data_IF_087908252758
#
_entry.id   IF_087908252758
#
_cell.length_a   1.000
_cell.length_b   1.000
_cell.length_c   1.000
_cell.angle_alpha   90.00
_cell.angle_beta   90.00
_cell.angle_gamma   90.00
#
_symmetry.space_group_name_H-M   'P 1'
#
loop_
_entity.id
_entity.type
_entity.pdbx_description
1 polymer ?
#
# COMPACT_ATOMS: atom_id res chain seq x y z
N UNK A 1 12.46 6.60 -30.06
CA UNK A 1 13.36 7.04 -28.68
C UNK A 1 13.49 5.09 -28.08
N UNK A 2 14.75 4.66 -27.79
CA UNK A 2 15.00 3.43 -27.22
C UNK A 2 14.27 3.64 -25.89
N UNK A 3 13.53 3.18 -25.70
CA UNK A 3 12.24 2.62 -24.54
C UNK A 3 13.79 2.63 -23.26
N UNK A 4 12.97 3.81 -22.17
CA UNK A 4 13.87 3.61 -20.99
C UNK A 4 13.81 2.08 -20.30
N UNK A 5 15.30 1.36 -20.10
CA UNK A 5 15.10 0.02 -19.27
C UNK A 5 15.06 0.48 -17.87
N UNK A 6 13.67 0.00 -17.15
CA UNK A 6 13.61 0.42 -16.23
C UNK A 6 14.66 -0.70 -14.93
N UNK A 7 15.07 -1.54 -15.51
CA UNK A 7 16.77 -2.32 -15.07
C UNK A 7 17.60 -1.55 -14.63
N UNK A 8 17.62 0.12 -15.20
CA UNK A 8 19.06 1.25 -14.87
C UNK A 8 18.06 2.55 -14.13
N UNK A 9 19.27 2.28 -12.82
CA UNK A 9 18.61 3.60 -12.39
C UNK A 9 18.22 4.49 -13.17
N UNK A 10 16.97 5.29 -12.83
CA UNK A 10 16.42 5.52 -13.85
C UNK A 10 16.77 7.56 -13.56
N UNK A 11 15.91 8.89 -13.84
CA UNK A 11 15.79 9.93 -13.22
C UNK A 11 15.30 9.88 -12.23
N UNK A 12 15.50 10.73 -11.07
CA UNK A 12 14.88 11.09 -9.89
C UNK A 12 14.34 12.09 -9.94
N UNK A 13 12.99 11.84 -10.30
CA UNK A 13 11.90 12.67 -10.72
C UNK A 13 11.59 13.50 -9.29
N UNK A 14 10.83 12.17 -8.56
CA UNK A 14 10.34 12.80 -7.32
C UNK A 14 11.21 13.64 -6.28
N UNK A 15 12.59 13.33 -6.12
CA UNK A 15 13.76 13.97 -5.58
C UNK A 15 13.77 15.28 -5.77
N UNK A 16 13.36 15.22 -7.17
CA UNK A 16 14.25 16.36 -8.34
C UNK A 16 12.83 17.60 -8.22
N UNK A 17 11.41 17.00 -7.63
CA UNK A 17 10.45 17.97 -7.38
C UNK A 17 10.33 18.90 -6.27
N UNK A 18 9.53 20.09 -7.16
CA UNK A 18 9.79 20.96 -6.39
C UNK A 18 8.45 21.11 -5.25
N UNK A 19 7.29 20.34 -5.59
CA UNK A 19 6.10 19.83 -5.36
C UNK A 19 6.71 18.71 -3.81
N UNK A 20 5.66 19.07 -2.84
CA UNK A 20 5.45 17.90 -1.85
C UNK A 20 5.44 16.54 -1.87
N UNK A 21 5.98 15.39 -2.09
CA UNK A 21 5.70 14.34 -2.30
C UNK A 21 4.22 13.58 -2.05
N UNK A 22 3.56 13.98 -0.41
CA UNK A 22 2.31 13.76 -0.49
C UNK A 22 1.20 15.35 -0.21
N UNK A 23 0.13 15.80 -1.21
CA UNK A 23 -0.88 16.78 -0.80
C UNK A 23 -2.28 16.60 -1.67
N UNK A 24 -2.95 17.40 -1.31
CA UNK A 24 -4.23 17.29 -1.32
C UNK A 24 -4.47 18.18 -2.84
N UNK A 25 -5.14 17.39 -3.69
CA UNK A 25 -5.33 18.11 -5.09
C UNK A 25 -6.54 19.11 -4.62
N UNK A 26 -5.98 20.10 -5.38
CA UNK A 26 -6.62 21.66 -5.65
C UNK A 26 -8.25 21.44 -6.10
N UNK A 27 -8.22 21.27 -7.15
CA UNK A 27 -9.21 20.68 -7.82
C UNK A 27 -9.87 19.10 -8.71
N UNK A 28 -10.07 18.35 -7.87
CA UNK A 28 -9.97 17.41 -8.25
C UNK A 28 -10.97 17.47 -9.74
N UNK A 29 -12.32 17.81 -9.81
CA UNK A 29 -12.94 18.02 -11.10
C UNK A 29 -12.20 17.87 -12.04
N UNK A 30 -11.30 18.71 -12.36
CA UNK A 30 -10.27 18.60 -13.29
C UNK A 30 -9.24 17.71 -13.52
N UNK A 31 -8.75 16.92 -12.44
CA UNK A 31 -8.33 15.45 -12.86
C UNK A 31 -9.55 14.47 -13.47
N UNK A 32 -10.72 14.86 -13.19
CA UNK A 32 -11.96 13.72 -13.04
C UNK A 32 -11.50 12.08 -12.59
N UNK A 33 -11.23 11.91 -11.07
CA UNK A 33 -11.32 10.61 -11.05
C UNK A 33 -12.34 10.96 -10.13
N UNK A 34 -13.29 9.86 -10.69
CA UNK A 34 -14.61 9.54 -10.27
C UNK A 34 -14.08 8.52 -8.57
N UNK A 35 -15.10 8.75 -7.25
CA UNK A 35 -15.21 7.58 -6.23
C UNK A 35 -15.63 6.77 -7.18
N UNK A 36 -15.36 5.26 -7.02
CA UNK A 36 -16.07 3.92 -7.12
C UNK A 36 -17.36 4.26 -6.25
N UNK A 37 -18.75 3.58 -7.11
CA UNK A 37 -19.57 3.06 -6.01
C UNK A 37 -19.91 2.67 -5.03
N UNK A 38 -20.33 3.26 -4.07
CA UNK A 38 -20.11 2.53 -2.70
C UNK A 38 -20.60 1.60 -2.00
N UNK A 39 -20.11 0.35 -2.05
CA UNK A 39 -21.09 -0.91 -2.15
C UNK A 39 -21.25 -1.41 -0.72
N UNK A 40 -19.92 -1.19 -0.23
CA UNK A 40 -19.89 -2.07 2.02
C UNK A 40 -19.65 -1.02 2.80
N UNK A 41 -19.36 0.20 2.53
CA UNK A 41 -19.17 1.27 3.47
C UNK A 41 -18.12 2.49 3.00
N UNK A 42 -17.18 2.19 2.51
CA UNK A 42 -16.18 2.88 1.65
C UNK A 42 -15.81 2.29 0.49
N UNK A 43 -15.24 3.33 -0.23
CA UNK A 43 -14.61 2.80 -1.54
C UNK A 43 -13.79 3.94 -1.97
N UNK A 44 -12.07 3.59 -2.29
CA UNK A 44 -11.14 3.85 -3.14
C UNK A 44 -10.87 3.71 -4.23
N UNK A 45 -10.66 4.75 -5.07
CA UNK A 45 -10.14 4.58 -6.63
C UNK A 45 -8.88 5.27 -6.48
N UNK A 46 -7.76 4.24 -6.56
CA UNK A 46 -6.37 4.50 -7.26
C UNK A 46 -5.63 4.79 -8.95
N UNK A 47 -5.74 5.89 -9.02
CA UNK A 47 -5.05 5.50 -10.17
C UNK A 47 -3.36 5.45 -10.04
N UNK A 48 -2.65 4.61 -10.62
CA UNK A 48 -1.03 4.77 -10.75
C UNK A 48 -0.47 4.92 -11.92
N UNK A 49 0.61 5.57 -12.11
CA UNK A 49 1.21 5.55 -13.41
C UNK A 49 3.01 5.45 -12.62
N UNK A 50 3.83 4.68 -13.60
CA UNK A 50 5.06 4.89 -13.74
C UNK A 50 5.87 6.21 -14.18
N UNK A 51 6.77 6.71 -13.51
CA UNK A 51 7.62 7.72 -13.45
C UNK A 51 8.83 7.70 -14.26
N UNK A 52 9.89 7.28 -13.34
CA UNK A 52 11.11 6.95 -13.77
C UNK A 52 11.95 5.74 -13.12
N UNK A 53 12.31 4.79 -13.42
CA UNK A 53 13.00 3.51 -12.80
C UNK A 53 11.71 2.87 -11.93
N UNK A 54 11.84 3.03 -10.96
CA UNK A 54 10.92 2.41 -9.72
C UNK A 54 10.04 3.33 -9.01
N UNK A 55 10.08 4.44 -9.63
CA UNK A 55 9.01 5.27 -9.04
C UNK A 55 7.62 5.88 -9.81
N UNK A 56 6.72 5.89 -8.93
CA UNK A 56 5.46 6.16 -9.49
C UNK A 56 4.57 7.07 -8.32
N UNK A 57 3.37 7.52 -9.06
CA UNK A 57 2.70 8.38 -9.12
C UNK A 57 1.20 8.03 -8.63
N UNK A 58 0.64 8.29 -7.20
CA UNK A 58 -0.64 7.86 -7.31
C UNK A 58 -1.69 9.33 -7.40
N UNK A 59 -3.14 8.84 -7.81
CA UNK A 59 -3.74 10.00 -7.47
C UNK A 59 -5.09 8.83 -6.73
N UNK A 60 -5.42 9.15 -5.01
CA UNK A 60 -6.35 7.87 -4.72
C UNK A 60 -7.45 9.40 -4.11
N UNK A 61 -8.89 8.66 -4.61
CA UNK A 61 -9.73 9.09 -4.32
C UNK A 61 -10.81 8.60 -3.63
N UNK A 62 -11.16 8.97 -2.30
CA UNK A 62 -12.07 8.45 -1.01
C UNK A 62 -13.31 8.63 -1.52
N UNK A 63 -13.96 7.64 -1.44
CA UNK A 63 -15.61 7.80 -1.60
C UNK A 63 -16.22 8.35 -0.62
N UNK A 64 -15.72 8.38 0.96
CA UNK A 64 -16.40 8.65 2.25
C UNK A 64 -15.69 10.16 2.43
N UNK A 65 -14.82 10.48 1.77
CA UNK A 65 -13.85 11.63 2.79
C UNK A 65 -14.32 12.57 0.98
N UNK A 66 -14.52 12.12 -0.03
CA UNK A 66 -14.74 12.89 -1.34
C UNK A 66 -13.22 13.90 -1.35
N UNK A 67 -12.28 13.32 -0.64
CA UNK A 67 -11.11 13.79 -0.70
C UNK A 67 -10.12 13.02 -2.42
N UNK A 68 -9.22 13.94 -2.75
CA UNK A 68 -8.63 13.17 -3.77
C UNK A 68 -7.17 13.76 -3.45
N UNK A 69 -6.01 12.89 -3.12
CA UNK A 69 -4.61 12.51 -2.64
C UNK A 69 -3.69 12.35 -3.66
N UNK A 70 -2.68 13.47 -4.25
CA UNK A 70 -1.39 12.79 -4.81
C UNK A 70 -0.41 12.23 -4.05
N UNK A 71 0.15 11.24 -4.08
CA UNK A 71 1.16 10.27 -3.54
C UNK A 71 1.96 9.76 -4.19
N UNK A 72 2.91 9.73 -4.11
CA UNK A 72 4.34 9.29 -4.92
C UNK A 72 4.86 7.91 -4.14
N UNK A 73 5.30 6.90 -4.68
CA UNK A 73 6.40 5.69 -4.13
C UNK A 73 7.62 5.79 -5.00
N UNK A 74 8.71 5.36 -4.12
CA UNK A 74 9.80 4.59 -4.72
C UNK A 74 10.59 3.88 -4.07
N UNK A 75 11.21 3.19 -4.59
CA UNK A 75 12.23 2.28 -4.27
C UNK A 75 13.80 2.02 -3.79
N UNK A 76 14.32 1.67 -3.18
CA UNK A 76 15.85 1.85 -2.39
C UNK A 76 16.50 0.96 -3.46
N UNK A 77 17.66 1.17 -3.08
CA UNK A 77 18.85 0.72 -4.10
C UNK A 77 18.65 -0.47 -3.85
N UNK A 78 18.03 -1.27 -3.18
CA UNK A 78 17.84 -2.70 -3.01
C UNK A 78 17.21 -3.11 -4.76
N UNK A 79 16.25 -2.41 -5.49
CA UNK A 79 16.04 -2.35 -6.70
C UNK A 79 16.24 -1.00 -7.94
N UNK A 80 17.12 -0.56 -7.57
CA UNK A 80 17.82 0.33 -8.48
C UNK A 80 17.18 1.73 -8.19
N UNK A 81 16.40 1.90 -7.23
CA UNK A 81 15.16 3.13 -6.62
C UNK A 81 16.60 4.58 -5.83
N UNK A 82 16.20 5.44 -5.71
CA UNK A 82 16.61 6.53 -5.26
C UNK A 82 16.22 6.75 -4.00
N UNK A 83 15.56 5.76 -3.27
CA UNK A 83 15.06 5.99 -2.13
C UNK A 83 14.20 7.44 -1.12
N UNK A 84 13.32 8.15 -2.35
CA UNK A 84 13.04 8.97 -2.52
C UNK A 84 12.06 9.66 -2.06
N UNK A 85 11.33 8.38 -1.58
CA UNK A 85 10.35 8.12 -1.28
C UNK A 85 9.12 6.73 -0.19
N UNK A 86 8.64 7.41 0.11
CA UNK A 86 8.38 5.35 0.41
C UNK A 86 7.80 3.96 0.12
N UNK A 87 8.65 3.26 0.03
CA UNK A 87 8.40 2.18 -0.41
C UNK A 87 6.52 1.72 -0.45
N UNK A 88 6.52 0.74 -1.62
CA UNK A 88 5.13 0.59 -1.22
C UNK A 88 4.41 -0.07 0.17
N UNK A 89 5.05 -1.25 0.48
CA UNK A 89 5.18 -2.33 1.27
C UNK A 89 4.80 -1.10 3.07
N UNK A 90 5.34 0.27 2.88
CA UNK A 90 5.28 1.35 4.07
C UNK A 90 4.01 2.01 4.18
N UNK A 91 3.26 2.36 2.87
CA UNK A 91 1.98 2.69 2.80
C UNK A 91 0.43 1.22 3.51
N UNK A 92 1.02 0.11 3.37
CA UNK A 92 0.12 -0.71 3.71
C UNK A 92 0.44 -0.62 5.26
N UNK A 93 1.55 -0.21 5.89
CA UNK A 93 1.53 -1.06 6.86
C UNK A 93 1.85 0.11 7.80
N UNK A 94 1.27 1.55 6.93
CA UNK A 94 1.03 2.58 7.78
C UNK A 94 -0.38 2.99 8.02
N UNK A 95 -1.10 2.65 7.18
CA UNK A 95 -2.40 2.23 6.90
C UNK A 95 -3.31 1.55 7.86
N UNK A 96 -2.67 0.32 8.02
CA UNK A 96 -2.63 -0.57 8.73
C UNK A 96 -3.08 0.00 10.13
N UNK A 97 -1.82 0.37 10.57
CA UNK A 97 -1.42 1.12 11.91
C UNK A 97 -2.66 2.35 12.68
N UNK A 98 -3.03 3.28 11.55
CA UNK A 98 -4.10 3.82 11.34
C UNK A 98 -5.47 3.44 11.57
N UNK A 99 -5.52 2.77 10.83
CA UNK A 99 -7.12 2.05 11.07
C UNK A 99 -7.23 1.36 12.73
N UNK A 100 -6.13 0.44 13.02
CA UNK A 100 -5.94 0.30 14.11
C UNK A 100 -6.05 1.62 14.98
N UNK A 101 -5.51 2.14 15.44
CA UNK A 101 -5.79 3.16 16.13
C UNK A 101 -7.01 3.84 16.27
N UNK A 102 -7.71 3.79 15.03
CA UNK A 102 -9.33 4.90 14.96
C UNK A 102 -10.15 3.82 15.61
N UNK A 103 -9.51 2.47 15.17
CA UNK A 103 -10.76 1.42 16.49
C UNK A 103 -10.88 1.52 17.35
N UNK A 104 -9.43 1.42 18.21
CA UNK A 104 -8.81 1.59 19.94
C UNK A 104 -9.24 2.69 20.34
N UNK A 105 -8.99 3.87 19.80
CA UNK A 105 -9.42 5.33 20.15
C UNK A 105 -11.37 5.29 20.03
N UNK A 106 -11.93 5.04 19.98
CA UNK A 106 -13.22 4.84 19.30
C UNK A 106 -13.74 3.76 20.96
N UNK A 107 -13.51 2.31 20.31
CA UNK A 107 -13.64 1.91 21.59
C UNK A 107 -13.09 2.06 22.78
N UNK A 108 -12.26 3.01 23.09
CA UNK A 108 -11.89 3.44 24.41
C UNK A 108 -12.70 4.91 25.16
N UNK A 109 -13.26 5.36 23.66
CA UNK A 109 -14.44 6.26 23.74
C UNK A 109 -15.80 5.64 24.31
N UNK A 110 -15.96 4.68 23.49
CA UNK A 110 -17.25 4.20 24.03
C UNK A 110 -17.26 3.20 25.57
N UNK A 111 -16.11 2.96 25.92
CA UNK A 111 -16.07 2.11 27.21
C UNK A 111 -15.25 3.11 28.13
N UNK A 112 -15.60 4.25 27.87
CA UNK A 112 -14.66 5.29 29.09
C UNK A 112 -13.57 5.07 29.47
N UNK A 113 -12.70 4.92 28.60
CA UNK A 113 -10.93 4.77 28.95
C UNK A 113 -10.29 5.38 28.67
N UNK A 114 -9.83 6.15 29.50
CA UNK A 114 -8.60 7.19 29.11
C UNK A 114 -7.28 6.58 28.86
N UNK A 115 -6.32 6.49 28.28
CA UNK A 115 -4.71 6.51 27.97
C UNK A 115 -4.25 7.55 28.72
N UNK A 116 -3.32 7.30 29.22
CA UNK A 116 -2.15 8.09 29.84
C UNK A 116 -1.34 8.50 28.90
N UNK A 117 -1.10 6.71 28.11
CA UNK A 117 0.37 6.60 26.86
C UNK A 117 -0.57 5.60 25.70
N UNK A 118 -0.19 5.61 24.74
CA UNK A 118 -0.78 4.33 23.92
C UNK A 118 0.13 4.76 22.56
N UNK A 119 1.46 3.68 22.18
CA UNK A 119 2.05 3.56 21.07
C UNK A 119 1.34 2.27 20.82
N UNK A 120 1.39 2.07 19.46
CA UNK A 120 1.40 0.67 18.63
C UNK A 120 2.80 0.76 17.86
N UNK A 121 3.08 -1.03 18.03
CA UNK A 121 4.18 -1.01 17.40
C UNK A 121 4.12 -1.85 16.59
N UNK A 122 4.26 -2.29 14.93
CA UNK A 122 3.70 -3.04 14.12
C UNK A 122 4.94 -3.76 13.07
N UNK A 123 4.96 -4.46 12.72
CA UNK A 123 5.50 -4.98 11.80
C UNK A 123 5.07 -6.45 11.23
N UNK A 124 5.07 -6.17 9.48
CA UNK A 124 4.82 -6.75 8.75
C UNK A 124 5.88 -7.37 7.97
N UNK A 125 5.52 -8.93 7.43
CA UNK A 125 6.70 -9.73 6.71
C UNK A 125 6.44 -10.36 5.78
N UNK A 126 7.05 -10.02 4.83
CA UNK A 126 6.46 -10.49 3.40
C UNK A 126 7.89 -11.75 3.02
N UNK A 127 7.45 -12.67 1.78
CA UNK A 127 8.54 -13.81 1.60
C UNK A 127 8.57 -13.67 0.14
N UNK A 128 9.52 -13.62 -0.38
CA UNK A 128 9.56 -13.71 -2.32
C UNK A 128 10.58 -15.16 -2.27
N UNK A 129 9.81 -16.04 -3.02
CA UNK A 129 10.67 -17.45 -3.26
C UNK A 129 10.63 -17.80 -4.25
N UNK A 130 11.78 -18.52 -5.63
CA UNK A 130 11.27 -19.32 -6.45
C UNK A 130 12.28 -18.59 -7.60
N UNK A 131 12.14 -18.88 -8.80
CA UNK A 131 13.06 -18.36 -10.05
C UNK A 131 12.32 -17.64 -11.10
N UNK A 132 12.37 -16.34 -11.31
CA UNK A 132 11.67 -15.53 -12.16
C UNK A 132 11.49 -15.87 -13.57
N UNK A 133 13.04 -16.18 -14.08
CA UNK A 133 13.23 -17.00 -15.49
C UNK A 133 12.51 -18.54 -15.39
N UNK A 134 12.76 -19.19 -14.69
CA UNK A 134 11.55 -20.28 -14.61
C UNK A 134 9.95 -20.15 -14.47
N UNK A 135 9.35 -18.93 -14.16
CA UNK A 135 8.37 -18.70 -13.67
C UNK A 135 7.62 -19.05 -12.55
N UNK A 136 8.76 -19.49 -11.37
CA UNK A 136 8.35 -19.91 -10.10
C UNK A 136 8.43 -19.02 -9.16
N UNK A 137 8.60 -17.53 -9.44
CA UNK A 137 8.85 -16.78 -8.13
C UNK A 137 7.39 -16.14 -7.44
N UNK A 138 7.08 -16.30 -6.46
CA UNK A 138 5.96 -16.24 -5.60
C UNK A 138 6.39 -15.66 -4.44
N UNK A 139 5.46 -14.43 -4.59
CA UNK A 139 5.09 -13.30 -3.78
C UNK A 139 4.58 -13.99 -2.11
N UNK A 140 5.03 -13.93 -0.96
CA UNK A 140 3.95 -14.49 0.41
C UNK A 140 4.02 -13.31 1.32
N UNK A 141 2.98 -13.65 1.90
CA UNK A 141 2.52 -12.42 3.20
C UNK A 141 2.44 -13.50 4.72
N UNK A 142 3.07 -13.06 5.81
CA UNK A 142 2.95 -14.01 6.90
C UNK A 142 2.29 -13.23 8.26
N UNK A 143 1.68 -13.80 9.47
CA UNK A 143 1.19 -13.26 9.83
C UNK A 143 2.31 -11.68 10.68
N UNK A 144 0.94 -11.11 11.24
CA UNK A 144 1.24 -9.57 11.68
C UNK A 144 1.96 -9.43 13.40
N UNK A 145 3.13 -9.03 13.71
CA UNK A 145 3.32 -8.80 15.02
C UNK A 145 2.83 -7.20 14.96
N UNK A 146 1.57 -7.04 15.92
CA UNK A 146 1.07 -6.07 16.93
C UNK A 146 1.67 -5.45 18.11
N UNK A 147 2.04 -5.17 18.57
CA UNK A 147 2.67 -4.71 19.98
C UNK A 147 1.87 -3.72 20.10
N UNK A 148 1.16 -3.60 21.59
CA UNK A 148 0.51 -2.25 22.01
C UNK A 148 1.10 -2.08 23.32
N UNK A 149 1.89 -1.14 23.05
CA UNK A 149 2.58 0.04 24.88
C UNK A 149 1.59 0.50 25.23
N UNK A 150 0.87 0.44 26.51
CA UNK A 150 -0.21 1.12 27.22
C UNK A 150 0.06 1.90 28.23
N UNK A 151 -0.55 2.75 28.93
CA UNK A 151 -1.00 3.03 30.20
C UNK A 151 -2.08 3.73 30.82
N UNK A 152 -2.92 2.73 31.04
CA UNK A 152 -3.74 2.98 32.01
C UNK A 152 -4.74 2.24 32.86
N UNK A 153 -5.71 2.41 33.85
CA UNK A 153 -6.51 1.41 34.80
C UNK A 153 -6.75 0.75 34.82
N UNK A 154 -7.13 0.15 33.36
CA UNK A 154 -7.89 -1.37 32.94
C UNK A 154 -6.95 -2.47 33.95
N UNK A 155 -7.91 -3.65 34.06
CA UNK A 155 -6.79 -4.90 34.04
C UNK A 155 -6.67 -5.57 32.66
N UNK A 156 -6.16 -7.03 33.11
CA UNK A 156 -5.57 -7.27 31.57
C UNK A 156 -6.16 -7.84 30.85
N UNK A 157 -7.43 -8.33 31.70
CA UNK A 157 -8.44 -8.76 30.94
C UNK A 157 -9.29 -8.22 30.18
N UNK A 158 -9.58 -6.86 30.42
CA UNK A 158 -10.18 -5.84 29.80
C UNK A 158 -10.10 -5.19 28.91
N UNK A 159 -8.42 -5.06 28.54
CA UNK A 159 -7.24 -4.57 28.15
C UNK A 159 -7.43 -5.22 26.78
N UNK A 160 -6.87 -6.94 27.00
CA UNK A 160 -7.18 -7.42 26.11
C UNK A 160 -8.20 -7.69 24.98
N UNK A 161 -9.25 -7.58 25.57
CA UNK A 161 -10.58 -7.58 24.90
C UNK A 161 -10.66 -6.10 24.38
N UNK A 162 -10.34 -5.27 24.64
CA UNK A 162 -10.50 -4.04 23.92
C UNK A 162 -9.59 -4.27 22.46
N UNK A 163 -8.20 -4.29 22.64
CA UNK A 163 -7.33 -4.49 21.75
C UNK A 163 -7.56 -5.49 20.84
N UNK A 164 -8.28 -6.94 20.94
CA UNK A 164 -8.92 -7.50 20.11
C UNK A 164 -10.04 -7.53 19.78
N UNK A 165 -10.99 -6.38 20.15
CA UNK A 165 -11.96 -6.08 19.65
C UNK A 165 -11.82 -5.39 18.34
N UNK A 166 -10.64 -4.34 18.97
CA UNK A 166 -10.13 -3.02 17.67
C UNK A 166 -9.55 -4.03 16.52
N UNK A 167 -8.85 -5.01 16.49
CA UNK A 167 -8.11 -5.77 15.57
C UNK A 167 -9.44 -6.08 14.50
N UNK A 168 -10.86 -6.59 15.26
CA UNK A 168 -11.92 -7.33 14.56
C UNK A 168 -12.79 -6.14 13.72
N UNK A 169 -12.95 -5.27 14.59
CA UNK A 169 -13.17 -4.08 14.30
C UNK A 169 -12.91 -2.93 13.02
N UNK A 170 -11.28 -3.21 12.79
CA UNK A 170 -10.99 -2.54 11.36
C UNK A 170 -11.51 -3.07 10.34
N UNK A 171 -11.33 -1.96 9.08
CA UNK A 171 -11.73 -2.64 8.07
C UNK A 171 -11.21 -3.07 7.24
N UNK A 172 -9.74 -2.97 7.27
CA UNK A 172 -8.68 -4.10 6.88
C UNK A 172 -8.87 -4.98 7.04
N UNK A 173 -8.92 -5.41 8.75
CA UNK A 173 -9.46 -7.04 8.87
C UNK A 173 -10.17 -7.92 7.54
N UNK A 174 -11.45 -7.48 6.91
CA UNK A 174 -11.52 -8.39 5.65
C UNK A 174 -10.52 -8.63 4.55
N UNK A 175 -9.46 -7.89 4.59
CA UNK A 175 -8.81 -7.86 3.69
C UNK A 175 -7.38 -9.39 3.99
N UNK A 176 -7.77 -9.58 5.26
CA UNK A 176 -6.88 -10.24 6.00
C UNK A 176 -7.88 -11.48 6.15
N UNK A 177 -8.56 -11.83 6.24
CA UNK A 177 -9.58 -12.83 6.50
C UNK A 177 -10.39 -13.88 5.66
N UNK A 178 -10.55 -12.64 4.35
CA UNK A 178 -10.91 -13.26 2.96
C UNK A 178 -10.52 -14.05 2.15
N UNK A 179 -9.41 -14.05 2.08
CA UNK A 179 -8.57 -14.90 1.24
C UNK A 179 -9.17 -14.62 -0.37
N UNK A 180 -9.44 -12.79 -0.73
CA UNK A 180 -10.21 -12.45 -1.56
C UNK A 180 -8.77 -12.45 -2.57
N UNK A 181 -9.39 -13.27 -3.94
CA UNK A 181 -8.82 -12.82 -5.06
C UNK A 181 -8.37 -11.38 -5.77
N UNK A 182 -7.19 -11.48 -6.40
CA UNK A 182 -7.64 -9.96 -7.25
C UNK A 182 -8.33 -10.48 -8.38
N UNK A 183 -8.79 -9.15 -8.63
CA UNK A 183 -9.78 -9.61 -10.59
C UNK A 183 -9.23 -8.50 -11.10
N UNK A 184 -9.09 -8.84 -12.40
CA UNK A 184 -8.26 -7.78 -13.87
C UNK A 184 -9.08 -8.12 -14.77
N UNK A 185 -8.57 -6.40 -15.46
CA UNK A 185 -8.72 -6.06 -17.13
C UNK A 185 -7.47 -5.70 -17.60
N UNK A 186 -6.81 -5.90 -18.62
CA UNK A 186 -5.49 -5.84 -19.13
C UNK A 186 -6.37 -4.90 -20.39
N UNK A 187 -5.49 -3.73 -21.15
CA UNK A 187 -5.23 -3.25 -22.39
C UNK A 187 -3.38 -2.94 -22.59
N UNK A 188 -3.20 -3.56 -23.68
CA UNK A 188 -2.19 -3.35 -24.39
C UNK A 188 -2.51 -2.36 -25.78
N UNK A 189 -1.54 -1.16 -25.97
CA UNK A 189 -1.43 -0.44 -26.78
C UNK A 189 -2.68 -0.03 -26.96
N UNK A 190 -3.89 0.28 -25.71
CA UNK A 190 -5.03 1.00 -26.35
C UNK A 190 -6.32 -0.17 -26.72
N UNK A 191 -6.11 -1.30 -26.65
CA UNK A 191 -6.86 -2.14 -27.26
C UNK A 191 -7.23 -3.52 -26.04
N UNK A 192 -8.28 -4.00 -25.53
CA UNK A 192 -8.42 -4.94 -24.31
C UNK A 192 -7.96 -6.01 -24.86
N UNK A 193 -7.38 -6.67 -24.21
CA UNK A 193 -7.30 -8.05 -23.92
C UNK A 193 -7.26 -9.25 -22.72
N UNK A 194 -7.92 -10.15 -23.12
CA UNK A 194 -8.54 -11.00 -22.20
C UNK A 194 -7.01 -11.26 -21.05
N UNK A 195 -6.99 -11.75 -20.10
CA UNK A 195 -6.18 -12.19 -19.56
C UNK A 195 -5.93 -14.07 -19.21
N UNK A 196 -4.82 -14.44 -19.01
CA UNK A 196 -4.43 -15.70 -19.03
C UNK A 196 -4.77 -16.52 -17.96
N UNK A 197 -3.99 -16.09 -16.75
CA UNK A 197 -3.74 -16.82 -15.59
C UNK A 197 -5.01 -15.88 -14.55
N UNK A 198 -4.36 -14.99 -14.57
CA UNK A 198 -4.90 -13.96 -13.41
C UNK A 198 -6.74 -13.76 -13.96
N UNK A 199 -7.50 -13.57 -12.42
CA UNK A 199 -8.89 -13.76 -12.80
C UNK A 199 -9.53 -12.72 -13.37
N UNK A 200 -9.97 -12.82 -14.78
CA UNK A 200 -10.58 -11.63 -14.99
C UNK A 200 -11.48 -11.02 -14.29
N UNK A 201 -11.57 -9.58 -14.31
CA UNK A 201 -12.56 -8.91 -14.21
C UNK A 201 -13.89 -9.07 -14.84
N UNK A 202 -15.31 -8.86 -14.16
CA UNK A 202 -16.47 -9.15 -15.31
C UNK A 202 -17.37 -7.86 -15.52
N UNK A 203 -16.48 -6.65 -15.95
CA UNK A 203 -17.17 -5.94 -16.33
C UNK A 203 -16.07 -4.78 -17.74
N UNK A 204 -16.65 -4.01 -18.11
CA UNK A 204 -16.43 -3.33 -19.25
C UNK A 204 -14.57 -2.34 -18.82
N UNK A 205 -13.26 -2.34 -19.78
CA UNK A 205 -11.77 -1.78 -19.38
C UNK A 205 -12.57 -0.30 -19.20
N UNK A 206 -12.04 0.60 -17.86
CA UNK A 206 -12.45 1.88 -17.85
C UNK A 206 -11.24 2.28 -18.71
N UNK A 207 -11.54 4.21 -19.22
CA UNK A 207 -10.65 4.99 -19.80
C UNK A 207 -9.28 4.63 -18.94
N UNK A 208 -8.43 4.86 -19.42
CA UNK A 208 -6.96 4.94 -18.85
C UNK A 208 -6.74 5.93 -18.68
N UNK A 209 -6.09 6.65 -17.55
CA UNK A 209 -6.45 7.65 -17.03
C UNK A 209 -4.70 8.85 -17.48
N UNK A 210 -4.19 7.95 -18.16
CA UNK A 210 -3.42 8.53 -19.56
C UNK A 210 -2.83 9.86 -19.05
N UNK A 211 -2.99 11.11 -19.18
CA UNK A 211 -2.37 12.68 -19.00
C UNK A 211 -3.28 13.27 -18.12
N UNK A 212 -4.50 13.00 -17.30
CA UNK A 212 -5.27 12.89 -16.08
C UNK A 212 -3.90 13.80 -14.96
N UNK A 213 -2.96 12.85 -14.75
CA UNK A 213 -2.18 13.32 -13.71
C UNK A 213 -1.48 14.59 -13.65
N UNK A 214 -1.66 14.95 -14.94
CA UNK A 214 -0.81 16.72 -15.14
C UNK A 214 -1.91 17.81 -14.70
N UNK A 215 -3.07 17.19 -14.27
CA UNK A 215 -3.95 18.53 -13.96
C UNK A 215 -4.15 18.50 -12.38
N UNK A 216 -2.97 17.55 -11.37
CA UNK A 216 -3.13 17.64 -10.29
C UNK A 216 -2.24 18.62 -9.73
N UNK A 217 -2.89 19.60 -8.81
CA UNK A 217 -2.19 20.57 -8.83
C UNK A 217 -2.51 20.82 -6.82
N UNK A 218 -1.35 21.06 -6.08
CA UNK A 218 -1.52 20.90 -4.60
C UNK A 218 -2.50 21.95 -4.42
N UNK A 219 -3.20 21.79 -2.85
CA UNK A 219 -3.60 23.09 -2.12
C UNK A 219 -2.24 23.76 -1.66
N UNK A 220 -2.31 24.96 -1.71
CA UNK A 220 -1.51 25.69 -1.39
C UNK A 220 -1.84 25.75 0.56
N UNK A 221 -0.10 26.02 1.11
CA UNK A 221 0.01 26.29 2.41
C UNK A 221 -0.33 25.19 3.69
N UNK A 222 -0.32 23.52 3.03
CA UNK A 222 -0.35 22.74 4.06
C UNK A 222 0.74 22.32 4.39
N UNK A 223 0.58 21.40 5.62
CA UNK A 223 1.98 20.55 5.85
C UNK A 223 2.17 19.63 5.55
N UNK A 224 3.63 19.16 5.21
CA UNK A 224 4.13 18.22 5.11
C UNK A 224 3.27 17.11 5.66
N UNK A 225 2.88 16.17 4.72
CA UNK A 225 2.10 15.14 5.40
C UNK A 225 2.98 13.61 5.21
N UNK A 226 3.99 13.54 4.76
CA UNK A 226 5.38 12.54 4.32
C UNK A 226 6.60 13.59 4.29
N UNK A 227 7.67 12.66 5.30
CA UNK A 227 8.95 13.19 5.45
C UNK A 227 10.04 12.24 5.47
N UNK A 228 11.13 11.74 4.85
CA UNK A 228 12.38 11.02 5.22
C UNK A 228 12.50 11.97 7.45
N UNK A 229 13.03 10.65 7.91
CA UNK A 229 13.28 10.30 9.32
C UNK A 229 14.86 10.58 9.00
N UNK A 230 15.32 9.35 8.13
CA UNK A 230 16.90 8.82 8.28
C UNK A 230 16.90 7.51 7.79
N UNK A 231 17.92 6.96 7.67
CA UNK A 231 17.91 5.80 7.90
C UNK A 231 17.28 4.68 9.27
N UNK A 232 17.17 3.90 8.79
CA UNK A 232 15.93 2.85 9.71
C UNK A 232 16.98 2.25 10.91
N UNK A 233 17.31 2.66 12.04
CA UNK A 233 17.97 1.84 12.87
C UNK A 233 18.24 0.26 12.53
N UNK A 234 19.74 -0.47 12.59
CA UNK A 234 19.45 -1.59 12.55
C UNK A 234 18.89 -2.57 13.59
N UNK A 235 18.84 -3.63 13.44
CA UNK A 235 17.85 -4.45 14.46
C UNK A 235 18.38 -5.36 13.90
N UNK A 236 19.26 -6.10 14.88
CA UNK A 236 19.70 -7.76 15.08
C UNK A 236 18.34 -8.46 15.02
N UNK A 237 18.05 -8.60 13.65
CA UNK A 237 16.70 -9.44 13.03
C UNK A 237 17.82 -10.71 12.53
N UNK A 238 17.48 -12.38 13.03
CA UNK A 238 17.97 -12.93 12.16
C UNK A 238 16.99 -13.60 11.37
N UNK A 239 17.10 -12.39 10.05
CA UNK A 239 16.09 -13.19 8.71
C UNK A 239 16.92 -13.33 8.24
N UNK A 240 16.93 -15.05 7.47
CA UNK A 240 17.46 -15.45 6.80
C UNK A 240 18.14 -14.87 5.66
N UNK A 241 19.13 -15.64 5.55
CA UNK A 241 20.55 -14.79 4.79
C UNK A 241 20.05 -14.42 3.28
N UNK A 242 19.87 -13.46 3.11
CA UNK A 242 21.02 -12.65 1.91
C UNK A 242 20.18 -11.17 1.95
N UNK A 243 20.18 -10.27 2.93
CA UNK A 243 19.76 -8.80 2.59
C UNK A 243 20.90 -8.13 1.76
N UNK A 244 21.44 -8.97 1.21
CA UNK A 244 23.03 -7.92 0.43
C UNK A 244 22.48 -8.58 -1.05
N UNK A 245 21.65 -9.29 -1.16
CA UNK A 245 21.63 -10.06 -3.11
C UNK A 245 20.52 -8.87 -3.38
N UNK A 246 21.13 -7.94 -4.25
CA UNK A 246 19.42 -7.14 -4.68
C UNK A 246 18.15 -7.77 -5.25
N UNK A 247 17.56 -6.86 -4.86
CA UNK A 247 15.80 -7.75 -5.21
C UNK A 247 15.68 -7.88 -6.91
N UNK A 248 16.69 -7.74 -7.82
CA UNK A 248 16.71 -8.25 -9.37
C UNK A 248 17.49 -9.62 -9.52
N UNK A 249 18.28 -10.39 -8.56
CA UNK A 249 18.62 -11.76 -8.18
C UNK A 249 17.25 -12.63 -9.34
N UNK A 250 17.93 -13.61 -10.53
CA UNK A 250 16.95 -14.37 -10.83
C UNK A 250 15.89 -15.38 -10.24
N UNK A 251 17.11 -15.65 -8.79
CA UNK A 251 16.50 -16.62 -7.91
C UNK A 251 16.35 -15.93 -6.53
N UNK A 252 15.06 -16.34 -5.42
CA UNK A 252 14.83 -15.28 -4.37
C UNK A 252 14.68 -16.80 -3.67
N UNK A 253 14.84 -16.34 -2.09
CA UNK A 253 14.69 -16.92 -1.01
C UNK A 253 14.81 -15.86 -0.07
N UNK A 254 13.90 -14.84 0.32
CA UNK A 254 13.91 -13.88 0.86
C UNK A 254 12.37 -13.92 2.46
N UNK A 255 12.92 -12.90 3.35
CA UNK A 255 12.12 -12.66 4.13
C UNK A 255 12.25 -11.49 3.97
N UNK A 256 10.55 -10.07 3.83
CA UNK A 256 10.83 -9.21 4.18
C UNK A 256 10.47 -8.64 5.56
N UNK A 257 10.97 -7.40 5.95
CA UNK A 257 10.14 -6.79 7.67
C UNK A 257 10.13 -5.18 7.31
N UNK A 258 8.54 -4.80 7.00
CA UNK A 258 8.33 -3.05 7.57
C UNK A 258 7.58 -2.99 8.82
N UNK A 259 8.04 -2.10 9.08
CA UNK A 259 7.46 -1.61 11.16
C UNK A 259 6.44 -0.33 10.84
N UNK A 260 5.91 -0.30 11.32
CA UNK A 260 5.08 1.01 11.69
C UNK A 260 4.79 1.28 13.02
N UNK A 261 5.26 2.34 13.42
CA UNK A 261 5.11 3.21 15.05
C UNK A 261 4.44 4.17 14.86
N UNK A 262 2.80 3.80 15.94
CA UNK A 262 2.07 5.21 15.38
C UNK A 262 1.84 5.55 17.10
N UNK A 263 1.56 6.78 16.66
CA UNK A 263 0.73 7.36 18.10
C UNK A 263 -0.70 8.74 17.64
N UNK A 264 -1.11 8.24 18.88
CA UNK A 264 -2.40 9.42 18.35
C UNK A 264 -1.38 10.53 19.01
N UNK A 265 -1.78 12.46 18.11
CA UNK A 265 -1.81 13.51 18.31
C UNK A 265 -2.64 14.05 19.19
N UNK A 266 -2.63 15.05 19.93
CA UNK A 266 -3.67 15.73 20.79
C UNK A 266 -4.54 16.26 19.84
N UNK A 267 -4.45 16.89 18.78
CA UNK A 267 -5.03 17.73 17.40
C UNK A 267 -5.95 15.80 16.60
N UNK A 268 -5.87 14.78 17.10
CA UNK A 268 -6.49 13.64 16.44
C UNK A 268 -6.30 13.05 15.23
N UNK A 269 -5.05 13.42 15.07
CA UNK A 269 -4.35 13.21 13.48
C UNK A 269 -3.28 11.77 14.37
N UNK A 270 -3.34 10.63 13.04
CA UNK A 270 -1.92 9.99 13.74
C UNK A 270 -0.69 10.34 13.13
N UNK A 271 0.21 10.29 13.79
CA UNK A 271 1.69 10.86 13.79
C UNK A 271 2.02 8.58 13.42
N UNK A 272 2.68 8.57 12.39
CA UNK A 272 3.21 7.20 12.35
C UNK A 272 4.66 7.13 11.62
N UNK A 273 5.85 6.45 12.39
CA UNK A 273 7.41 6.37 11.72
C UNK A 273 7.09 5.11 10.88
N UNK A 274 7.58 4.94 9.96
CA UNK A 274 7.30 3.48 9.16
C UNK A 274 9.16 3.19 9.10
N UNK A 275 9.03 2.27 9.63
CA UNK A 275 10.57 0.92 9.45
C UNK A 275 10.55 0.32 8.43
N UNK A 276 11.38 0.07 7.40
CA UNK A 276 12.03 -0.15 6.79
C UNK A 276 13.36 -1.45 6.98
N UNK A 277 13.19 -2.73 7.73
CA UNK A 277 14.13 -2.78 8.37
C UNK A 277 14.58 -4.05 7.12
N UNK A 278 14.38 -4.53 5.91
CA UNK A 278 14.12 -5.32 5.29
C UNK A 278 13.08 -5.09 4.10
N UNK A 279 13.67 -5.22 3.43
CA UNK A 279 14.96 -4.65 2.51
C UNK A 279 15.59 -3.03 3.27
N UNK A 280 16.46 -3.11 3.84
CA UNK A 280 16.64 -1.96 4.46
C UNK A 280 16.98 -0.55 4.05
N UNK A 281 16.22 0.30 4.30
CA UNK A 281 16.11 1.26 3.48
C UNK A 281 15.88 3.05 4.82
N UNK A 282 15.23 3.92 4.34
CA UNK A 282 14.87 5.65 4.92
C UNK A 282 13.52 5.05 5.38
N UNK A 283 13.44 5.07 6.85
CA UNK A 283 12.34 5.56 7.59
C UNK A 283 12.36 6.52 7.06
N UNK A 284 10.62 6.49 7.23
CA UNK A 284 9.73 8.03 6.59
C UNK A 284 8.47 8.31 7.64
N UNK A 285 8.18 9.33 8.12
CA UNK A 285 7.07 9.96 8.87
C UNK A 285 5.77 10.02 8.08
N UNK A 286 4.96 9.48 8.00
CA UNK A 286 3.57 9.79 8.15
C UNK A 286 2.36 10.73 9.12
N UNK A 287 1.86 11.43 7.97
CA UNK A 287 0.86 11.92 9.16
C UNK A 287 -0.99 11.11 8.24
N UNK A 288 -1.86 10.58 9.11
CA UNK A 288 -3.24 10.03 8.75
C UNK A 288 -3.89 11.08 9.39
N UNK A 289 -5.33 11.34 8.50
CA UNK A 289 -6.21 11.77 9.74
C UNK A 289 -7.87 11.04 8.90
N UNK A 290 -8.71 11.47 9.57
CA UNK A 290 -10.00 11.02 8.83
C UNK A 290 -11.31 11.20 8.69
N UNK A 291 -10.54 12.74 9.15
CA UNK A 291 -11.12 14.03 8.48
C UNK A 291 -10.75 15.45 7.67
N UNK A 292 -10.20 13.95 6.24
CA UNK A 292 -9.70 14.91 5.44
C UNK A 292 -8.81 16.03 5.76
N UNK A 293 -7.77 15.97 6.85
CA UNK A 293 -6.58 16.60 6.77
C UNK A 293 -5.42 16.21 6.64
N UNK A 294 -5.28 15.18 6.32
CA UNK A 294 -4.13 13.77 5.82
C UNK A 294 -4.75 12.62 5.22
N UNK A 295 -4.17 12.05 4.42
CA UNK A 295 -4.89 10.23 4.35
C UNK A 295 -5.27 9.90 4.75
N UNK A 296 -6.22 9.32 4.79
CA UNK A 296 -7.28 8.39 5.86
C UNK A 296 -6.35 6.75 5.11
N UNK A 297 -6.67 5.93 6.59
CA UNK A 297 -6.39 4.66 6.40
C UNK A 297 -6.56 3.89 5.29
N UNK A 298 -7.64 3.62 5.09
CA UNK A 298 -8.52 2.96 3.23
C UNK A 298 -7.39 3.44 2.29
N UNK A 299 -6.85 5.05 2.17
CA UNK A 299 -6.32 5.79 0.90
C UNK A 299 -5.03 5.01 0.96
N UNK A 300 -4.53 5.15 2.32
CA UNK A 300 -2.73 4.83 2.75
C UNK A 300 -3.12 3.01 2.08
N UNK A 301 -4.11 2.24 2.29
CA UNK A 301 -4.06 0.88 1.82
C UNK A 301 -4.10 0.56 0.67
N UNK A 302 -4.88 1.13 -0.18
CA UNK A 302 -4.95 1.17 -1.45
C UNK A 302 -4.24 1.64 -2.44
N UNK A 303 -3.35 2.70 -1.94
CA UNK A 303 -2.29 2.94 -2.32
C UNK A 303 -1.02 2.23 -2.52
N UNK A 304 -0.92 1.62 -1.08
CA UNK A 304 -0.31 0.54 -0.74
C UNK A 304 0.07 -0.20 -1.91
N UNK A 305 -1.31 -0.95 -2.05
CA UNK A 305 -1.87 -2.38 -2.64
C UNK A 305 -1.04 -1.76 -4.60
N UNK A 306 -1.72 -0.60 -5.21
CA UNK A 306 -1.34 -0.22 -5.91
C UNK A 306 0.15 -0.06 -6.53
N UNK A 307 0.66 0.54 -5.48
CA UNK A 307 2.18 0.36 -5.50
C UNK A 307 3.15 -0.61 -6.05
N UNK A 308 2.56 -1.23 -5.10
CA UNK A 308 3.00 -2.93 -4.76
C UNK A 308 3.28 -3.60 -6.44
N UNK A 309 1.92 -3.52 -7.12
CA UNK A 309 1.49 -3.93 -7.85
C UNK A 309 2.70 -3.98 -8.98
N UNK A 310 1.82 -2.65 -9.11
CA UNK A 310 2.89 -1.37 -10.11
C UNK A 310 4.77 -2.14 -10.08
N UNK A 311 5.35 -2.25 -9.17
CA UNK A 311 6.62 -2.53 -8.88
C UNK A 311 6.65 -3.71 -9.64
N UNK A 312 5.93 -5.31 -9.68
CA UNK A 312 6.14 -6.17 -9.45
C UNK A 312 6.13 -6.19 -11.26
N UNK A 313 5.60 -5.94 -12.23
CA UNK A 313 5.30 -5.11 -13.24
C UNK A 313 7.21 -4.74 -14.43
N UNK A 314 7.78 -3.62 -12.70
CA UNK A 314 9.17 -3.14 -13.10
C UNK A 314 9.64 -4.36 -13.20
N UNK A 315 9.73 -5.08 -11.99
CA UNK A 315 10.89 -6.54 -11.87
C UNK A 315 10.51 -7.27 -12.36
N UNK A 316 9.47 -7.48 -12.75
CA UNK A 316 9.73 -8.89 -14.30
C UNK A 316 10.04 -7.87 -15.25
N UNK A 317 9.97 -7.05 -16.10
CA UNK A 317 10.64 -6.17 -17.58
C UNK A 317 11.95 -6.45 -17.39
N UNK A 318 12.67 -5.65 -16.05
CA UNK A 318 14.01 -5.64 -15.45
C UNK A 318 14.76 -6.72 -15.99
N UNK A 319 13.81 -7.90 -14.93
CA UNK A 319 14.53 -8.90 -14.96
C UNK A 319 15.11 -10.05 -16.27
N UNK A 320 13.95 -9.59 -17.53
CA UNK A 320 13.75 -10.28 -18.21
C UNK A 320 14.04 -9.34 -19.43
N UNK A 321 14.22 -8.69 -18.87
CA UNK A 321 14.71 -7.39 -20.80
C UNK A 321 13.92 -7.48 -21.59
N UNK A 322 12.19 -6.86 -20.78
CA UNK A 322 11.07 -7.08 -21.86
C UNK A 322 10.85 -5.12 -21.96
N UNK A 323 10.13 -5.28 -22.96
CA UNK A 323 9.88 -3.64 -23.41
C UNK A 323 8.62 -3.04 -22.65
N UNK A 324 8.78 -2.41 -21.85
CA UNK A 324 7.58 -1.70 -21.36
C UNK A 324 7.92 -0.22 -20.87
N UNK A 325 7.73 0.79 -21.48
CA UNK A 325 7.92 1.99 -21.49
C UNK A 325 7.29 3.06 -20.42
N UNK A 326 5.96 2.64 -20.98
CA UNK A 326 4.94 3.13 -19.76
C UNK A 326 3.78 2.27 -19.47
N UNK A 327 3.45 2.36 -17.93
CA UNK A 327 2.41 1.69 -17.64
C UNK A 327 1.52 1.86 -16.63
N UNK A 328 0.15 1.71 -16.29
CA UNK A 328 -0.93 2.35 -15.75
C UNK A 328 -1.84 1.32 -15.22
N UNK A 329 -2.29 1.87 -13.86
CA UNK A 329 -3.22 0.87 -13.51
C UNK A 329 -4.35 1.99 -12.91
N UNK A 330 -5.53 1.40 -13.17
CA UNK A 330 -6.83 2.51 -12.04
C UNK A 330 -7.59 0.78 -11.31
N UNK A 331 -7.32 1.22 -9.93
CA UNK A 331 -7.85 0.11 -8.55
C UNK A 331 -8.79 0.67 -7.68
N UNK A 332 -9.66 -0.02 -7.86
CA UNK A 332 -10.83 0.19 -7.10
C UNK A 332 -10.81 -1.13 -5.67
N UNK A 333 -10.97 -0.30 -4.27
CA UNK A 333 -11.23 -1.22 -3.49
C UNK A 333 -12.02 -0.72 -2.32
N UNK A 334 -12.80 -1.82 -2.05
CA UNK A 334 -14.48 -1.58 -1.10
C UNK A 334 -13.84 -2.22 0.04
N UNK A 335 -14.39 -1.66 1.43
CA UNK A 335 -14.12 -1.77 2.66
C UNK A 335 -15.48 -1.55 3.60
N UNK A 336 -15.81 -2.42 4.36
CA UNK A 336 -16.77 -1.91 5.20
C UNK A 336 -15.86 -0.79 5.92
N UNK A 337 -17.21 0.11 6.70
CA UNK A 337 -17.04 1.09 7.96
C UNK A 337 -16.25 0.59 9.07
N UNK A 338 -15.61 1.32 9.96
CA UNK A 338 -15.25 0.64 10.99
C UNK A 338 -16.00 0.16 11.80
N UNK A 339 -15.97 -1.01 12.70
CA UNK A 339 -16.92 -1.93 13.22
C UNK A 339 -16.81 -0.55 15.10
N UNK A 340 -16.15 -0.33 15.19
CA UNK A 340 -16.32 0.85 16.73
C UNK A 340 -15.73 2.07 15.83
N UNK A 341 -15.25 2.91 15.38
CA UNK A 341 -15.06 3.97 15.09
C UNK A 341 -16.85 4.46 13.86
N UNK A 342 -17.03 3.74 13.25
CA UNK A 342 -18.13 4.42 12.57
C UNK A 342 -19.73 3.55 12.77
N UNK A 343 -19.71 2.98 14.59
CA UNK A 343 -20.80 2.17 15.21
C UNK A 343 -21.11 1.33 14.71
N UNK A 344 -21.00 0.60 13.63
CA UNK A 344 -21.60 -0.45 12.76
C UNK A 344 -21.49 -1.73 13.78
N UNK A 345 -20.80 -1.70 15.01
CA UNK A 345 -20.56 -3.12 15.74
C UNK A 345 -20.26 -4.52 15.20
N UNK A 346 -19.47 -4.14 14.35
CA UNK A 346 -19.74 -5.37 13.17
C UNK A 346 -17.78 -5.84 13.10
N UNK A 347 -17.37 -6.79 12.53
CA UNK A 347 -16.25 -6.97 12.00
C UNK A 347 -15.64 -6.67 10.87
N UNK A 348 -14.73 -6.01 10.46
CA UNK A 348 -14.55 -5.46 9.39
C UNK A 348 -14.51 -6.52 8.08
N UNK A 349 -14.87 -6.01 6.97
CA UNK A 349 -14.86 -6.89 5.45
C UNK A 349 -14.40 -5.92 4.39
N UNK A 350 -14.29 -6.51 3.22
CA UNK A 350 -13.37 -6.26 2.13
C UNK A 350 -13.87 -6.81 1.06
N UNK A 351 -13.64 -6.30 -0.10
CA UNK A 351 -14.33 -7.12 -1.58
C UNK A 351 -12.74 -7.54 -2.12
N UNK A 352 -13.14 -8.44 -2.82
CA UNK A 352 -11.43 -8.33 -4.09
C UNK A 352 -10.97 -7.13 -4.87
N UNK A 353 -10.02 -7.08 -4.75
CA UNK A 353 -9.59 -5.76 -5.65
C UNK A 353 -9.67 -6.03 -6.90
N UNK A 354 -9.87 -4.85 -7.57
CA UNK A 354 -10.46 -4.82 -9.03
C UNK A 354 -9.35 -3.58 -9.66
N UNK A 355 -8.62 -4.11 -10.49
CA UNK A 355 -7.61 -3.70 -11.32
C UNK A 355 -7.72 -4.01 -12.93
N UNK A 356 -7.77 -2.88 -13.44
CA UNK A 356 -7.60 -2.10 -14.76
C UNK A 356 -6.11 -1.93 -14.95
N UNK A 357 -5.32 -2.48 -15.84
CA UNK A 357 -4.14 -2.97 -16.05
C UNK A 357 -3.75 -1.97 -17.74
N UNK A 358 -2.97 -0.85 -17.84
CA UNK A 358 -3.03 -0.56 -19.56
C UNK A 358 -1.42 -0.19 -19.15
N UNK A 359 -0.88 -1.00 -20.13
CA UNK A 359 0.38 -1.80 -20.94
C UNK A 359 0.94 -0.98 -22.52
N UNK A 360 1.78 -0.20 -21.90
CA UNK A 360 2.52 0.07 -23.71
C UNK A 360 3.67 -0.51 -24.36
N UNK A 361 3.84 -1.11 -25.08
CA UNK A 361 4.68 -2.88 -24.81
C UNK A 361 4.88 -2.63 -26.44
N UNK A 362 5.77 -3.07 -27.05
CA UNK A 362 5.90 -3.71 -28.22
C UNK A 362 6.41 -5.33 -28.20
N UNK A 363 5.75 -5.86 -27.37
CA UNK A 363 5.98 -7.60 -26.89
C UNK A 363 4.78 -8.19 -27.53
N UNK A 364 4.28 -9.01 -28.00
CA UNK A 364 3.58 -9.63 -28.27
C UNK A 364 2.41 -9.69 -27.28
N UNK A 365 1.17 -9.91 -27.54
CA UNK A 365 -0.26 -10.60 -26.13
C UNK A 365 -0.10 -11.42 -25.30
N UNK A 366 0.74 -12.60 -25.79
CA UNK A 366 1.07 -13.89 -24.54
C UNK A 366 2.00 -13.13 -23.79
N UNK A 367 3.06 -12.15 -24.34
CA UNK A 367 4.05 -11.57 -22.78
C UNK A 367 3.26 -10.55 -22.30
N UNK A 368 3.08 -9.92 -23.10
CA UNK A 368 2.01 -8.64 -22.32
C UNK A 368 0.71 -9.44 -21.06
N UNK A 369 0.37 -10.54 -21.08
CA UNK A 369 -0.83 -11.67 -20.32
C UNK A 369 0.62 -11.80 -19.35
N UNK A 370 1.65 -12.55 -19.60
CA UNK A 370 2.37 -13.04 -18.71
C UNK A 370 2.86 -11.42 -17.84
N UNK A 371 3.32 -10.82 -18.33
CA UNK A 371 3.06 -9.47 -17.18
C UNK A 371 2.51 -9.37 -16.37
N UNK A 372 0.99 -9.29 -16.61
CA UNK A 372 0.52 -9.78 -15.50
C UNK A 372 0.32 -10.41 -14.53
N UNK A 373 0.39 -11.41 -15.13
CA UNK A 373 0.47 -12.84 -14.21
C UNK A 373 1.33 -13.17 -13.48
N UNK A 374 2.58 -12.64 -13.52
CA UNK A 374 3.49 -12.85 -12.88
C UNK A 374 3.88 -11.88 -12.07
N UNK A 375 2.80 -10.78 -12.50
CA UNK A 375 3.12 -9.07 -11.67
C UNK A 375 2.12 -9.41 -10.80
N UNK A 376 1.19 -10.21 -10.60
CA UNK A 376 0.08 -10.97 -9.68
C UNK A 376 0.55 -11.72 -8.68
N UNK A 377 1.23 -13.12 -9.32
CA UNK A 377 2.14 -13.79 -9.02
C UNK A 377 3.13 -13.66 -7.46
N UNK A 378 3.69 -12.24 -8.40
CA UNK A 378 4.62 -12.01 -7.17
C UNK A 378 5.12 -10.49 -5.99
N UNK A 379 3.00 -10.40 -6.34
CA UNK A 379 2.86 -9.18 -5.42
C UNK A 379 2.96 -9.56 -3.94
N UNK A 380 3.34 -8.89 -3.20
CA UNK A 380 3.34 -9.13 -1.47
C UNK A 380 2.11 -8.84 -1.22
N UNK A 381 1.17 -7.48 -1.52
CA UNK A 381 0.25 -7.16 -1.19
C UNK A 381 -1.20 -7.59 -1.79
N UNK A 382 -1.08 -8.21 -3.07
CA UNK A 382 -2.00 -9.26 -3.45
C UNK A 382 -2.32 -10.89 -2.94
N UNK A 383 -0.62 -11.22 -2.01
CA UNK A 383 -0.66 -12.15 -1.38
C UNK A 383 -1.26 -11.79 -0.38
N UNK A 384 -1.06 -10.70 0.55
CA UNK A 384 -1.67 -10.78 1.76
C UNK A 384 -2.95 -10.50 1.91
N UNK A 385 -3.51 -10.13 0.61
CA UNK A 385 -5.15 -10.26 0.61
C UNK A 385 -5.59 -11.43 0.12
N UNK A 386 -5.03 -12.70 -0.27
CA UNK A 386 -5.58 -13.97 -0.71
C UNK A 386 -4.92 -14.65 0.42
N UNK A 387 -4.12 -14.60 1.10
CA UNK A 387 -4.31 -15.36 2.62
C UNK A 387 -4.14 -15.26 3.87
N UNK A 388 -5.15 -15.98 4.45
CA UNK A 388 -5.81 -16.09 5.78
C UNK A 388 -4.58 -15.61 6.40
N UNK A 389 -4.77 -14.30 7.26
CA UNK A 389 -3.27 -13.76 8.08
C UNK A 389 -4.35 -14.01 9.29
N UNK A 390 -3.04 -13.80 10.48
CA UNK A 390 -3.87 -13.38 11.71
C UNK A 390 -2.89 -12.22 12.31
N UNK A 391 -2.98 -11.67 12.73
CA UNK A 391 -2.43 -10.63 14.28
C UNK A 391 -2.29 -11.28 15.21
N UNK A 392 -0.80 -11.32 15.53
CA UNK A 392 -0.60 -11.16 16.96
C UNK A 392 0.23 -10.01 17.95
N UNK A 393 -1.70 -10.16 19.08
CA UNK A 393 -1.05 -9.62 19.58
C UNK A 393 -0.32 -9.62 21.07
N UNK A 394 0.27 -8.61 21.67
CA UNK A 394 1.15 -8.64 22.47
C UNK A 394 0.39 -6.88 23.08
N UNK A 395 0.29 -6.83 24.51
CA UNK A 395 0.33 -6.03 25.07
C UNK A 395 1.85 -5.39 26.31
N UNK A 396 2.32 -4.48 26.15
CA UNK A 396 2.92 -3.76 27.46
C UNK A 396 2.13 -2.96 27.60
N UNK A 397 2.36 -3.03 29.62
CA UNK A 397 1.99 -2.12 29.90
C UNK A 397 2.99 -1.02 30.46
N UNK A 398 3.35 0.19 30.34
CA UNK A 398 4.21 1.20 30.43
C UNK A 398 4.12 1.74 31.85
#
# INVERSE_FOLDING_TARGET
MKGKNVAQLGENIIGNADTSPFFLVKNADAVSIDAPVNRKGDAVRTWVRSLSGFQKEALVRSARTGRTWRLVSDEGPYLNGHDAAPCPLAFLSTGMAASYMNEITALAKQRNVEFRKLRLIQNNFYTMKGSMPKRTMVGGAEPIDLEVEVDCDLDDAALNSLFMDAVHASPLNGLMRGKLDSLFKLSKNGTELSTDKATELDCALFPDPGDHFAAAVPVENRPDLVGPVGPTPKKDVALGTTAAAGSLTDEQNRRLNIGAIAMLREDGMKDIQQMQYSPWGTSFKFLSSEDGRAPDANSLISAGIGFCFMTQFGRFVSMLKLDLPDYRIVQDTHFSLGGASDGTGKAGEADPIETHCYLETTEDDATAQEMLDMSEQTCFLHAFCRTEMKTKLKITRL
#
